data_IF_076120666578
#
_entry.id   IF_076120666578
#
_cell.length_a   1.000
_cell.length_b   1.000
_cell.length_c   1.000
_cell.angle_alpha   90.00
_cell.angle_beta   90.00
_cell.angle_gamma   90.00
#
_symmetry.space_group_name_H-M   'P 1'
#
loop_
_entity.id
_entity.type
_entity.pdbx_description
1 polymer ?
#
# COMPACT_ATOMS: atom_id res chain seq x y z
N UNK A 1 -41.58 23.25 -22.54
CA UNK A 1 -42.12 21.74 -22.00
C UNK A 1 -40.65 20.58 -22.74
N UNK A 2 -39.73 20.13 -22.40
CA UNK A 2 -39.55 20.10 -20.48
C UNK A 2 -38.36 20.29 -20.16
N UNK A 3 -38.13 20.71 -18.79
CA UNK A 3 -36.89 21.42 -17.97
C UNK A 3 -36.20 19.63 -17.75
N UNK A 4 -34.96 19.82 -17.67
CA UNK A 4 -34.36 18.22 -16.96
C UNK A 4 -34.35 18.25 -15.48
N UNK A 5 -34.90 16.92 -14.88
CA UNK A 5 -35.11 16.50 -13.86
C UNK A 5 -33.74 15.91 -13.61
N UNK A 6 -33.12 15.74 -12.39
CA UNK A 6 -32.12 16.17 -11.75
C UNK A 6 -30.83 15.02 -11.46
N UNK A 7 -30.01 15.82 -10.94
CA UNK A 7 -28.94 14.57 -10.83
C UNK A 7 -29.39 13.58 -9.64
N UNK A 8 -29.17 12.72 -10.20
CA UNK A 8 -28.72 11.25 -9.60
C UNK A 8 -27.90 11.21 -8.51
N UNK A 9 -28.14 11.96 -7.41
CA UNK A 9 -27.59 11.62 -6.15
C UNK A 9 -26.84 10.50 -6.08
N UNK A 10 -25.35 10.34 -6.15
CA UNK A 10 -24.95 9.47 -5.95
C UNK A 10 -25.02 9.30 -4.35
N UNK A 11 -25.58 7.78 -4.11
CA UNK A 11 -25.26 7.54 -2.57
C UNK A 11 -24.21 7.63 -1.99
N UNK A 12 -23.65 8.30 -1.16
CA UNK A 12 -22.23 8.30 -0.29
C UNK A 12 -22.08 6.49 -0.58
N UNK A 13 -20.51 6.43 -1.11
CA UNK A 13 -20.12 5.04 -0.25
C UNK A 13 -20.07 4.98 0.99
N UNK A 14 -20.24 3.69 1.85
CA UNK A 14 -20.47 3.84 2.59
C UNK A 14 -18.77 3.70 3.58
N UNK A 15 -19.03 4.69 4.53
CA UNK A 15 -17.95 5.37 5.28
C UNK A 15 -16.70 3.81 5.65
N UNK A 16 -15.39 3.48 5.66
CA UNK A 16 -14.52 2.88 5.94
C UNK A 16 -14.29 2.88 7.65
N UNK A 17 -14.82 1.85 7.59
CA UNK A 17 -14.55 1.14 9.61
C UNK A 17 -13.86 0.36 9.85
N UNK A 18 -13.32 1.00 11.28
CA UNK A 18 -11.88 0.30 11.88
C UNK A 18 -13.00 -0.63 13.11
N UNK A 19 -11.81 -2.06 13.32
CA UNK A 19 -12.36 -2.74 14.34
C UNK A 19 -10.90 -3.21 15.18
N UNK A 20 -10.26 -2.20 15.59
CA UNK A 20 -8.94 -2.47 16.49
C UNK A 20 -7.80 -1.62 15.22
N UNK A 21 -6.95 -1.99 14.59
CA UNK A 21 -6.00 -1.82 13.30
C UNK A 21 -6.94 -2.72 11.90
N UNK A 22 -7.78 -3.34 12.04
CA UNK A 22 -8.29 -4.21 10.90
C UNK A 22 -9.69 -3.04 10.22
N UNK A 23 -9.52 -3.05 8.91
CA UNK A 23 -10.64 -2.35 8.24
C UNK A 23 -11.32 -3.04 8.10
N UNK A 24 -12.53 -3.30 7.98
CA UNK A 24 -14.00 -4.05 7.62
C UNK A 24 -14.22 -4.56 6.34
N UNK A 25 -14.06 -3.59 5.45
CA UNK A 25 -14.72 -3.56 4.16
C UNK A 25 -12.94 -3.77 3.32
N UNK A 26 -12.32 -4.15 3.96
CA UNK A 26 -10.56 -4.95 3.34
C UNK A 26 -11.01 -6.49 3.42
N UNK A 27 -10.78 -7.42 2.59
CA UNK A 27 -10.52 -8.80 2.47
C UNK A 27 -9.66 -9.22 3.82
N UNK A 28 -9.57 -9.88 4.62
CA UNK A 28 -8.92 -9.91 5.90
C UNK A 28 -8.38 -11.44 5.48
N UNK A 29 -7.09 -11.53 5.63
CA UNK A 29 -6.66 -13.22 5.36
C UNK A 29 -5.09 -12.88 6.34
N UNK A 30 -5.03 -13.00 7.68
CA UNK A 30 -4.24 -12.68 8.58
C UNK A 30 -2.90 -13.47 8.53
N UNK A 31 -1.88 -12.80 8.15
CA UNK A 31 -0.71 -13.13 7.86
C UNK A 31 0.11 -13.65 9.89
N UNK A 32 0.77 -14.95 9.32
CA UNK A 32 1.67 -15.06 10.97
C UNK A 32 3.07 -14.43 10.81
N UNK A 33 2.87 -13.42 9.53
CA UNK A 33 4.54 -12.48 9.48
C UNK A 33 4.39 -11.09 9.89
N UNK A 34 4.15 -10.88 11.51
CA UNK A 34 4.10 -9.56 12.04
C UNK A 34 4.71 -9.49 13.53
N UNK A 35 5.23 -8.52 14.30
CA UNK A 35 5.38 -8.18 15.20
C UNK A 35 5.02 -7.53 15.86
N UNK A 36 5.20 -6.74 17.22
CA UNK A 36 4.83 -5.67 17.90
C UNK A 36 5.40 -4.53 17.30
N UNK A 37 4.96 -3.27 17.51
CA UNK A 37 5.29 -1.95 17.21
C UNK A 37 6.34 -1.63 18.54
N UNK A 38 7.75 -0.80 18.28
CA UNK A 38 8.18 -0.38 19.46
C UNK A 38 6.98 0.55 20.57
N UNK A 39 7.49 0.28 21.94
CA UNK A 39 6.23 1.16 22.72
C UNK A 39 5.77 2.27 22.40
N UNK A 40 6.67 3.49 21.53
CA UNK A 40 6.77 4.54 21.22
C UNK A 40 6.71 5.00 19.75
N UNK A 41 6.40 4.08 19.45
CA UNK A 41 6.13 4.13 17.93
C UNK A 41 5.23 5.00 17.34
N UNK A 42 5.51 5.82 16.57
CA UNK A 42 4.15 6.47 15.79
C UNK A 42 4.03 6.35 14.65
N UNK A 43 3.01 6.16 14.22
CA UNK A 43 2.42 5.28 12.70
C UNK A 43 2.24 6.97 11.86
N UNK A 44 3.07 7.66 12.09
CA UNK A 44 2.92 8.31 10.81
C UNK A 44 3.84 8.54 8.95
N UNK A 45 4.06 7.54 9.02
CA UNK A 45 4.50 7.07 7.76
C UNK A 45 3.78 5.97 6.28
N UNK A 46 3.08 5.98 5.66
CA UNK A 46 2.60 4.61 4.62
C UNK A 46 4.17 4.73 3.30
N UNK A 47 4.21 3.42 3.52
CA UNK A 47 5.12 3.05 2.42
C UNK A 47 4.41 2.36 1.23
N UNK A 48 4.29 2.55 0.28
CA UNK A 48 3.72 2.30 -1.07
C UNK A 48 4.72 1.03 -1.54
N UNK A 49 4.68 0.16 -2.19
CA UNK A 49 5.04 -0.47 -2.73
C UNK A 49 4.41 -1.48 -3.93
N UNK A 50 5.07 -2.05 -4.67
CA UNK A 50 4.85 -3.01 -5.92
C UNK A 50 5.25 -4.70 -5.89
N UNK A 51 4.47 -5.75 -6.11
CA UNK A 51 4.94 -6.80 -6.20
C UNK A 51 3.95 -8.03 -7.47
N UNK A 52 4.42 -8.59 -7.73
CA UNK A 52 3.44 -9.77 -8.77
C UNK A 52 4.38 -10.93 -8.67
N UNK A 53 3.65 -11.72 -8.71
CA UNK A 53 3.76 -13.59 -8.65
C UNK A 53 3.68 -14.54 -9.35
N UNK A 54 3.79 -15.07 -10.12
CA UNK A 54 5.46 -14.63 -10.37
C UNK A 54 5.70 -13.22 -11.24
N UNK A 55 6.77 -12.35 -11.31
CA UNK A 55 6.66 -11.60 -11.81
C UNK A 55 6.32 -11.00 -13.24
N UNK A 56 5.20 -9.55 -13.04
CA UNK A 56 4.65 -9.27 -14.23
C UNK A 56 3.62 -10.02 -14.34
N UNK A 57 3.09 -11.18 -13.81
CA UNK A 57 2.07 -12.13 -13.61
C UNK A 57 1.00 -11.73 -12.16
N UNK A 58 -0.49 -11.50 -12.61
CA UNK A 58 -1.22 -10.79 -11.59
C UNK A 58 -2.42 -11.31 -11.61
N UNK A 59 -2.90 -11.38 -10.83
CA UNK A 59 -4.01 -12.09 -10.14
C UNK A 59 -4.10 -13.62 -9.90
N UNK A 60 -3.03 -14.12 -9.67
CA UNK A 60 -2.17 -15.56 -9.22
C UNK A 60 -2.71 -15.91 -7.64
N UNK A 61 -2.75 -15.08 -7.11
CA UNK A 61 -3.04 -15.69 -5.75
C UNK A 61 -1.74 -15.75 -5.26
N UNK A 62 -0.64 -16.08 -5.54
CA UNK A 62 0.87 -16.24 -5.33
C UNK A 62 1.16 -15.15 -3.80
N UNK A 63 1.04 -14.22 -4.20
CA UNK A 63 1.18 -12.80 -3.32
C UNK A 63 0.57 -12.76 -1.73
N UNK A 64 -0.56 -12.99 -1.91
CA UNK A 64 -1.72 -13.63 -0.79
C UNK A 64 -0.85 -14.75 0.13
N UNK A 65 -0.80 -15.82 -0.88
CA UNK A 65 0.00 -17.29 -0.79
C UNK A 65 1.80 -16.84 0.36
N UNK A 66 2.62 -15.82 -0.30
CA UNK A 66 3.55 -15.39 -0.05
C UNK A 66 3.81 -14.96 1.75
N UNK A 67 2.64 -13.79 1.53
CA UNK A 67 2.40 -13.05 3.01
C UNK A 67 2.10 -13.97 4.33
N UNK A 68 1.33 -15.63 3.95
CA UNK A 68 0.80 -16.46 4.91
C UNK A 68 1.59 -17.31 4.25
N UNK A 69 3.24 -17.41 4.25
CA UNK A 69 3.38 -18.34 4.53
C UNK A 69 3.55 -19.68 3.67
N UNK A 70 1.81 -19.27 2.95
CA UNK A 70 1.15 -20.50 2.05
C UNK A 70 1.62 -21.16 0.71
N UNK A 71 3.03 -20.53 0.31
CA UNK A 71 3.36 -20.19 -1.22
C UNK A 71 3.78 -21.72 -1.93
N UNK A 72 3.61 -22.56 -2.53
CA UNK A 72 3.98 -23.57 -3.33
C UNK A 72 5.38 -23.04 -3.87
N UNK A 73 6.37 -23.07 -3.03
CA UNK A 73 7.95 -23.20 -3.58
C UNK A 73 8.23 -23.78 -5.25
N UNK A 74 7.46 -24.86 -5.14
CA UNK A 74 8.00 -25.57 -6.70
C UNK A 74 6.83 -24.84 -7.80
N UNK A 75 5.62 -24.00 -7.73
CA UNK A 75 4.73 -24.14 -9.03
C UNK A 75 5.04 -22.86 -10.02
N UNK A 76 6.42 -22.33 -9.23
CA UNK A 76 7.07 -21.39 -10.58
C UNK A 76 8.37 -21.31 -10.30
N UNK A 77 9.83 -21.51 -11.02
CA UNK A 77 11.06 -21.40 -11.06
C UNK A 77 11.64 -20.02 -10.28
N UNK A 78 11.10 -19.10 -9.99
CA UNK A 78 11.34 -17.59 -9.42
C UNK A 78 10.87 -18.27 -8.20
N UNK A 79 10.20 -18.79 -7.78
CA UNK A 79 9.84 -18.98 -5.79
C UNK A 79 11.05 -19.57 -5.42
N UNK A 80 11.51 -20.34 -5.67
CA UNK A 80 12.69 -21.35 -5.42
C UNK A 80 13.94 -19.87 -4.72
N UNK A 81 14.14 -18.48 -5.53
CA UNK A 81 14.74 -17.40 -5.15
C UNK A 81 14.19 -17.05 -3.98
N UNK A 82 12.86 -17.07 -3.29
CA UNK A 82 12.36 -16.19 -2.64
C UNK A 82 11.87 -17.59 -1.50
N UNK A 83 12.17 -18.50 -1.25
CA UNK A 83 11.67 -19.90 -0.79
C UNK A 83 12.28 -19.44 0.71
N UNK A 84 11.30 -19.79 1.89
CA UNK A 84 11.64 -19.47 2.86
C UNK A 84 11.76 -17.86 3.54
N UNK A 85 11.15 -16.79 2.59
CA UNK A 85 10.92 -15.63 3.27
C UNK A 85 9.91 -15.57 3.70
N UNK A 86 10.00 -14.86 4.70
CA UNK A 86 8.65 -14.60 5.91
C UNK A 86 8.65 -12.91 5.44
N UNK A 87 7.61 -12.96 5.10
CA UNK A 87 7.36 -11.04 4.84
C UNK A 87 5.96 -10.79 4.54
N UNK A 88 5.73 -9.37 4.96
CA UNK A 88 3.99 -9.35 5.09
C UNK A 88 4.22 -7.57 4.60
N UNK A 89 2.72 -7.21 4.36
CA UNK A 89 2.55 -5.88 4.12
C UNK A 89 1.01 -5.71 5.09
N UNK A 90 0.93 -4.71 5.34
CA UNK A 90 -0.76 -4.39 5.89
C UNK A 90 -1.89 -4.40 5.09
N UNK A 91 -1.15 -3.92 3.74
CA UNK A 91 -2.70 -3.77 2.64
C UNK A 91 -1.92 -4.33 1.50
N UNK A 92 -2.89 -4.97 0.43
CA UNK A 92 -2.25 -5.47 -0.95
C UNK A 92 -3.44 -4.99 -2.03
N UNK A 93 -3.41 -4.31 -3.04
CA UNK A 93 -4.46 -3.91 -3.71
C UNK A 93 -4.17 -4.32 -4.90
N UNK A 94 -5.25 -5.13 -5.21
CA UNK A 94 -5.26 -6.22 -6.72
C UNK A 94 -5.29 -5.01 -8.06
N UNK A 95 -4.61 -5.50 -9.50
CA UNK A 95 -4.90 -4.72 -10.55
C UNK A 95 -6.44 -4.35 -10.84
N UNK A 96 -7.82 -5.01 -9.98
CA UNK A 96 -8.87 -4.42 -9.92
C UNK A 96 -9.46 -3.67 -8.77
N UNK A 97 -8.40 -3.18 -8.21
CA UNK A 97 -8.87 -2.21 -6.96
C UNK A 97 -9.79 -2.65 -5.61
N UNK A 98 -9.10 -4.22 -5.33
CA UNK A 98 -9.83 -5.16 -4.62
C UNK A 98 -8.31 -4.65 -3.50
N UNK A 99 -8.85 -4.59 -2.17
CA UNK A 99 -7.74 -4.17 -0.79
C UNK A 99 -7.61 -5.54 0.02
N UNK A 100 -7.21 -6.10 -0.17
CA UNK A 100 -6.74 -7.30 0.78
C UNK A 100 -6.10 -6.81 2.22
N UNK A 101 -5.84 -7.02 3.54
CA UNK A 101 -5.65 -6.88 4.85
C UNK A 101 -4.87 -8.24 5.44
N UNK A 102 -3.76 -7.85 5.70
CA UNK A 102 -3.03 -9.29 6.45
C UNK A 102 -2.40 -8.88 7.56
N UNK A 103 -2.33 -7.68 8.32
CA UNK A 103 -1.53 -7.39 9.30
C UNK A 103 -2.54 -6.22 9.96
N UNK A 104 -2.58 -6.43 11.37
CA UNK A 104 -3.49 -5.06 11.91
C UNK A 104 -2.30 -4.02 12.14
N UNK A 105 -3.18 -2.94 11.58
CA UNK A 105 -2.51 -2.05 12.02
C UNK A 105 -1.78 -1.40 12.87
N UNK A 106 -2.05 -1.74 14.01
CA UNK A 106 -1.32 -1.60 15.06
C UNK A 106 -0.46 -2.30 15.69
N UNK A 107 -0.19 -3.24 14.51
CA UNK A 107 0.82 -4.10 14.48
C UNK A 107 2.01 -4.11 13.70
N UNK A 108 2.91 -4.46 13.33
CA UNK A 108 4.17 -3.81 12.50
C UNK A 108 4.74 -5.36 11.63
N UNK A 109 4.01 -5.10 10.54
CA UNK A 109 4.29 -5.69 9.42
C UNK A 109 5.67 -5.84 9.24
N UNK A 110 6.43 -6.93 7.93
CA UNK A 110 7.75 -7.23 8.24
C UNK A 110 7.69 -6.69 6.51
N UNK A 111 7.83 -5.39 5.97
CA UNK A 111 7.76 -4.73 4.39
C UNK A 111 8.83 -4.27 4.17
N UNK A 112 8.88 -3.32 5.08
CA UNK A 112 10.28 -2.49 4.74
C UNK A 112 11.72 -3.00 4.49
N UNK A 113 12.35 -4.07 5.12
CA UNK A 113 13.61 -4.39 5.59
C UNK A 113 14.69 -3.39 6.32
N UNK A 114 16.08 -3.36 6.01
CA UNK A 114 17.19 -2.46 5.70
C UNK A 114 16.48 -1.05 4.90
N UNK A 115 15.79 -0.04 6.02
CA UNK A 115 15.23 1.14 5.48
C UNK A 115 15.69 2.16 6.20
N UNK A 116 15.76 3.36 5.73
CA UNK A 116 15.74 5.07 6.05
C UNK A 116 14.84 6.04 5.64
N UNK A 117 13.93 6.50 6.85
CA UNK A 117 13.01 7.73 6.16
C UNK A 117 13.28 8.53 7.24
N UNK A 118 13.41 10.03 7.00
CA UNK A 118 13.80 11.27 8.15
C UNK A 118 14.67 11.22 8.85
N UNK A 119 15.54 10.42 9.05
CA UNK A 119 16.49 9.88 10.02
C UNK A 119 16.08 8.98 10.87
N UNK A 120 14.83 8.37 10.93
CA UNK A 120 14.45 7.45 11.30
C UNK A 120 15.06 5.89 10.72
N UNK A 121 15.99 4.89 11.10
CA UNK A 121 15.80 3.91 10.52
C UNK A 121 14.76 2.74 11.09
N UNK A 122 15.05 1.87 10.40
CA UNK A 122 13.71 0.33 10.54
C UNK A 122 12.26 0.78 10.49
N UNK A 123 12.22 1.45 9.13
CA UNK A 123 10.97 1.80 8.61
C UNK A 123 9.21 1.18 9.32
N UNK A 124 9.69 -0.19 9.15
CA UNK A 124 8.29 -0.86 9.65
C UNK A 124 7.79 -0.37 10.80
N UNK A 125 8.96 0.19 11.81
CA UNK A 125 8.52 0.23 13.22
C UNK A 125 7.33 1.37 13.54
N UNK A 126 7.19 2.23 12.24
CA UNK A 126 6.61 3.39 12.38
C UNK A 126 5.71 3.65 10.97
N UNK A 127 5.52 2.63 10.60
CA UNK A 127 4.77 2.90 9.10
C UNK A 127 3.84 2.07 9.10
N UNK A 128 2.76 2.17 7.53
CA UNK A 128 1.83 0.95 7.15
C UNK A 128 2.13 1.04 5.72
N UNK A 129 2.68 -0.21 5.12
CA UNK A 129 2.93 -1.17 4.20
C UNK A 129 1.69 -1.52 3.60
N UNK A 130 1.57 -0.70 2.19
CA UNK A 130 0.72 -0.92 0.86
C UNK A 130 1.56 -1.67 -0.19
N UNK A 131 1.08 -2.75 -0.91
CA UNK A 131 1.44 -3.34 -1.92
C UNK A 131 0.45 -3.41 -2.72
N UNK A 132 0.85 -2.56 -4.29
CA UNK A 132 0.12 -2.84 -5.18
C UNK A 132 0.71 -3.93 -6.26
N UNK A 133 -0.64 -4.34 -6.55
CA UNK A 133 -0.61 -5.67 -7.55
C UNK A 133 0.47 -4.94 -9.39
N UNK A 134 1.44 -5.78 -9.09
CA UNK A 134 2.35 -5.05 -10.02
C UNK A 134 3.52 -4.85 -10.23
N UNK A 135 4.14 -4.49 -11.30
CA UNK A 135 6.01 -4.63 -11.13
C UNK A 135 6.55 -3.65 -11.43
N UNK A 136 7.53 -3.41 -10.71
CA UNK A 136 8.61 -1.81 -10.90
C UNK A 136 8.67 -1.57 -12.63
N UNK A 137 8.44 -0.11 -12.97
CA UNK A 137 8.46 0.61 -14.11
C UNK A 137 7.63 0.27 -15.32
N UNK A 138 6.60 -0.78 -14.55
CA UNK A 138 4.93 -0.85 -15.67
C UNK A 138 3.97 0.08 -15.04
N UNK A 139 3.10 0.71 -15.46
CA UNK A 139 1.78 0.92 -15.29
C UNK A 139 1.01 0.55 -14.18
N UNK A 140 0.70 1.20 -13.29
CA UNK A 140 -0.69 1.07 -12.59
C UNK A 140 -2.18 1.24 -12.90
N UNK A 141 -2.56 0.54 -12.30
CA UNK A 141 -4.30 0.42 -13.13
C UNK A 141 -5.13 1.85 -12.33
N UNK A 142 -6.09 2.44 -13.23
CA UNK A 142 -6.64 3.54 -12.51
C UNK A 142 -7.63 3.11 -11.29
N UNK A 143 -8.36 1.73 -11.23
CA UNK A 143 -8.48 1.02 -10.14
C UNK A 143 -8.00 1.05 -8.59
N UNK A 144 -6.33 0.76 -8.79
CA UNK A 144 -5.53 0.92 -7.98
C UNK A 144 -5.47 2.19 -7.15
N UNK A 145 -5.36 3.73 -7.86
CA UNK A 145 -5.10 4.63 -7.58
C UNK A 145 -6.86 4.79 -6.74
N UNK A 146 -7.77 4.73 -7.17
CA UNK A 146 -8.61 5.05 -6.59
C UNK A 146 -8.63 3.84 -4.85
N UNK A 147 -8.54 3.06 -5.26
CA UNK A 147 -8.59 2.13 -3.81
C UNK A 147 -7.40 2.65 -2.74
N UNK A 148 -6.54 3.11 -3.35
CA UNK A 148 -5.37 3.72 -2.63
C UNK A 148 -5.49 4.96 -1.80
N UNK A 149 -6.07 5.57 -2.56
CA UNK A 149 -6.79 7.16 -2.01
C UNK A 149 -7.98 7.00 -1.12
N UNK A 150 -8.99 5.97 -1.57
CA UNK A 150 -9.27 5.41 -0.41
C UNK A 150 -8.85 4.95 0.80
N UNK A 151 -7.93 4.56 0.76
CA UNK A 151 -7.67 3.57 1.79
C UNK A 151 -6.31 4.76 2.55
N UNK A 152 -5.80 5.40 1.91
CA UNK A 152 -4.63 6.36 2.72
C UNK A 152 -6.03 7.62 3.43
N UNK A 153 -6.98 7.87 3.10
CA UNK A 153 -8.20 8.91 3.61
C UNK A 153 -8.56 7.77 5.01
N UNK A 154 -8.76 6.71 5.01
CA UNK A 154 -9.31 6.04 5.33
C UNK A 154 -8.38 5.56 7.29
N UNK A 155 -7.37 5.92 6.56
CA UNK A 155 -5.76 5.41 7.60
C UNK A 155 -5.58 6.86 8.19
N UNK A 156 -5.72 8.12 7.58
CA UNK A 156 -5.77 9.36 7.76
C UNK A 156 -6.54 9.76 8.78
N UNK A 157 -8.08 8.79 8.83
CA UNK A 157 -8.83 9.00 9.78
C UNK A 157 -8.76 8.42 11.21
N UNK A 158 -7.79 7.35 11.73
CA UNK A 158 -7.40 6.37 12.36
C UNK A 158 -5.91 6.90 13.11
N UNK A 159 -4.96 6.93 12.23
CA UNK A 159 -3.51 7.07 12.68
C UNK A 159 -2.96 8.90 12.20
N UNK A 160 -2.06 8.72 13.03
CA UNK A 160 -1.58 10.06 12.44
C UNK A 160 -0.53 10.58 11.23
N UNK A 161 -1.11 10.14 10.78
CA UNK A 161 0.17 9.53 9.12
C UNK A 161 0.00 11.28 8.88
N UNK A 162 1.68 11.66 8.13
CA UNK A 162 1.57 12.79 7.77
C UNK A 162 2.88 12.46 6.15
N UNK A 163 3.21 11.96 6.24
CA UNK A 163 3.84 11.02 5.10
C UNK A 163 3.89 9.84 4.40
N UNK A 164 4.08 9.85 2.94
CA UNK A 164 4.14 9.04 1.96
C UNK A 164 4.93 8.71 1.36
N UNK A 165 5.56 7.59 1.41
CA UNK A 165 7.07 7.54 0.75
C UNK A 165 6.78 6.11 -0.17
N UNK A 166 7.73 5.99 -1.62
CA UNK A 166 7.91 4.71 -2.34
C UNK A 166 9.12 3.94 -1.56
N UNK A 167 9.21 2.15 -1.60
CA UNK A 167 10.02 1.68 -0.97
C UNK A 167 11.34 2.21 -1.40
N UNK A 168 11.61 2.22 -2.79
CA UNK A 168 12.77 3.10 -3.71
C UNK A 168 13.30 4.51 -2.81
N UNK A 169 12.06 4.78 -2.09
CA UNK A 169 12.47 6.41 -1.35
C UNK A 169 12.84 6.01 -0.10
N UNK A 170 12.95 5.22 0.72
CA UNK A 170 13.27 4.94 2.49
C UNK A 170 14.76 3.57 2.01
N UNK A 171 14.73 2.87 0.81
CA UNK A 171 15.60 2.26 1.00
C UNK A 171 16.39 2.55 -0.80
N UNK A 172 16.85 3.46 -0.82
CA UNK A 172 17.88 3.52 -2.30
C UNK A 172 18.94 2.96 -2.35
N UNK A 173 18.93 2.72 -3.95
CA UNK A 173 20.50 1.94 -4.27
C UNK A 173 19.88 0.11 -3.85
N UNK A 174 18.90 0.05 -3.00
CA UNK A 174 18.30 -1.45 -2.77
C UNK A 174 17.23 -1.87 -3.39
N UNK A 175 16.19 -1.30 -3.30
CA UNK A 175 14.87 -1.50 -3.99
C UNK A 175 14.44 -0.32 -4.92
N UNK A 176 13.80 -0.45 -6.19
CA UNK A 176 12.97 0.26 -6.77
C UNK A 176 11.50 0.26 -7.07
N UNK A 177 10.78 -0.56 -6.10
CA UNK A 177 9.52 -0.33 -6.51
C UNK A 177 8.67 0.64 -5.78
N UNK A 178 8.06 1.33 -6.01
CA UNK A 178 7.03 1.43 -6.63
C UNK A 178 6.99 1.48 -8.80
N UNK A 179 8.30 2.04 -8.68
CA UNK A 179 9.23 2.52 -9.65
C UNK A 179 8.46 3.52 -10.28
N UNK A 180 9.64 4.07 -11.29
CA UNK A 180 8.67 4.82 -12.51
C UNK A 180 7.43 4.99 -13.00
N UNK A 181 6.55 3.46 -13.24
CA UNK A 181 5.53 3.41 -13.32
C UNK A 181 4.54 4.00 -12.48
N UNK A 182 4.64 4.25 -11.36
CA UNK A 182 3.89 4.55 -10.19
C UNK A 182 3.86 6.33 -10.43
N UNK A 183 2.91 6.71 -10.68
CA UNK A 183 2.04 8.02 -10.98
C UNK A 183 1.90 8.83 -9.72
N UNK A 184 3.26 9.58 -9.31
CA UNK A 184 3.17 9.93 -7.69
C UNK A 184 2.24 11.44 -8.09
N UNK A 185 2.03 12.31 -9.37
CA UNK A 185 1.86 13.41 -9.64
C UNK A 185 0.12 13.12 -9.33
N UNK A 186 -0.66 12.13 -10.01
CA UNK A 186 -1.75 11.54 -9.94
C UNK A 186 -2.47 10.96 -8.34
N UNK A 187 -1.51 10.27 -7.55
CA UNK A 187 -1.76 10.44 -6.33
C UNK A 187 -2.10 11.56 -5.46
N UNK A 188 -0.88 12.58 -5.29
CA UNK A 188 -0.55 14.14 -4.86
C UNK A 188 -2.34 14.89 -5.17
N UNK A 189 -2.61 14.67 -6.57
CA UNK A 189 -3.89 15.18 -6.79
C UNK A 189 -5.13 14.50 -6.34
N UNK A 190 -5.25 13.27 -6.43
CA UNK A 190 -6.20 12.67 -5.93
C UNK A 190 -6.24 12.70 -4.32
N UNK A 191 -5.22 12.68 -3.19
CA UNK A 191 -4.98 13.05 -1.71
C UNK A 191 -5.59 14.66 -1.77
N UNK A 192 -5.20 15.34 -2.29
CA UNK A 192 -5.63 16.60 -1.92
C UNK A 192 -6.80 16.85 -2.01
N UNK A 193 -7.93 16.31 -2.63
CA UNK A 193 -9.24 16.52 -2.53
C UNK A 193 -9.45 16.17 -1.09
N UNK A 194 -8.89 14.95 -0.24
CA UNK A 194 -9.32 15.14 0.75
C UNK A 194 -8.63 15.53 2.49
N UNK A 195 -9.34 16.74 3.26
CA UNK A 195 -8.60 17.41 4.48
C UNK A 195 -7.70 16.66 4.91
N UNK A 196 -7.82 15.34 5.47
CA UNK A 196 -7.02 14.53 6.27
C UNK A 196 -6.15 14.13 5.40
N UNK A 197 -5.83 14.08 3.96
CA UNK A 197 -4.68 13.84 3.13
C UNK A 197 -3.72 14.55 2.55
N UNK A 198 -4.57 16.42 2.30
CA UNK A 198 -4.25 17.08 1.63
C UNK A 198 -3.07 17.76 1.93
N UNK A 199 -2.70 17.80 3.33
CA UNK A 199 -1.05 17.51 3.79
C UNK A 199 -0.20 17.09 4.14
N UNK A 200 -0.24 15.64 3.67
CA UNK A 200 0.58 14.62 3.95
C UNK A 200 2.07 15.09 2.65
N UNK A 201 3.12 14.84 3.29
CA UNK A 201 4.42 15.17 2.42
C UNK A 201 4.81 14.00 1.72
N UNK A 202 4.83 13.89 0.55
CA UNK A 202 5.58 13.23 -0.60
C UNK A 202 7.11 13.16 -0.56
N UNK A 203 7.62 12.19 -1.21
CA UNK A 203 9.08 12.69 -1.75
C UNK A 203 9.28 13.96 -2.48
N UNK A 204 10.36 14.77 -2.37
CA UNK A 204 11.05 15.72 -3.59
C UNK A 204 11.03 15.19 -5.15
N UNK A 205 10.26 15.74 -5.75
CA UNK A 205 10.43 14.94 -7.28
C UNK A 205 9.31 14.11 -7.63
N UNK A 206 8.89 13.43 -6.71
CA UNK A 206 8.09 12.44 -7.04
C UNK A 206 7.00 13.32 -7.98
N UNK A 207 6.62 13.15 -9.01
CA UNK A 207 5.51 13.21 -10.03
C UNK A 207 6.83 14.02 -11.28
N UNK A 208 7.91 14.96 -11.09
CA UNK A 208 8.31 15.21 -12.11
C UNK A 208 9.01 14.24 -13.41
N UNK A 209 8.91 14.34 -14.48
CA UNK A 209 9.53 13.97 -15.29
C UNK A 209 11.04 13.72 -15.25
N UNK A 210 11.90 12.37 -15.44
CA UNK A 210 13.04 12.55 -15.39
C UNK A 210 13.81 13.18 -16.37
N UNK A 211 14.56 14.26 -16.35
CA UNK A 211 15.27 15.29 -17.55
C UNK A 211 16.22 13.76 -17.84
#
# INVERSE_FOLDING_TARGET
>A
MASPDPQAQATPAPAWTWQGGWLQQARHLPSPNFGERPAQALVDLVVVHSISLPPGEYGTGAVQQLFTNQLDWDAHPYYQGIRGLEVSAHFFITRQGEVWQFVDCDARAWHAGASCWRGRDRCNDDSIGIELEGLEGLRFEPAQYAALDALCNAIAARYPVAHLAGHEHIAPGRKCDPGAGFDWHRLRGLLAHHPATANWQLPPGAGQPST
#
